data_IF_106487511958
#
_entry.id   IF_106487511958
#
_cell.length_a   1.000
_cell.length_b   1.000
_cell.length_c   1.000
_cell.angle_alpha   90.00
_cell.angle_beta   90.00
_cell.angle_gamma   90.00
#
_symmetry.space_group_name_H-M   'P 1'
#
loop_
_entity.id
_entity.type
_entity.pdbx_description
1 polymer ?
#
# COMPACT_ATOMS: atom_id res chain seq x y z
N UNK A 1 -14.36 37.16 49.57
CA UNK A 1 -13.78 36.56 48.40
C UNK A 1 -13.75 34.83 48.44
N UNK A 2 -14.76 34.93 47.68
CA UNK A 2 -15.23 33.22 47.79
C UNK A 2 -14.11 32.27 46.80
N UNK A 3 -13.26 31.16 46.89
CA UNK A 3 -12.25 31.21 46.05
C UNK A 3 -13.60 30.17 44.77
N UNK A 4 -13.21 30.62 43.49
CA UNK A 4 -13.74 29.99 42.04
C UNK A 4 -13.06 28.42 42.26
N UNK A 5 -14.32 27.19 42.52
CA UNK A 5 -13.44 25.81 42.30
C UNK A 5 -13.27 25.94 40.86
N UNK A 6 -12.21 25.05 41.31
CA UNK A 6 -11.53 24.56 39.95
C UNK A 6 -12.28 23.69 39.42
N UNK A 7 -13.23 23.71 38.15
CA UNK A 7 -13.71 22.41 37.77
C UNK A 7 -12.60 21.80 37.34
N UNK A 8 -12.60 20.50 37.72
CA UNK A 8 -11.17 19.70 37.78
C UNK A 8 -12.41 18.67 36.22
N UNK A 9 -11.66 19.14 35.22
CA UNK A 9 -11.38 18.49 33.76
C UNK A 9 -10.65 17.43 34.02
N UNK A 10 -12.07 16.09 34.39
CA UNK A 10 -11.58 14.63 34.40
C UNK A 10 -10.58 13.97 33.32
N UNK A 11 -9.00 13.91 33.86
CA UNK A 11 -8.34 14.16 32.77
C UNK A 11 -8.31 12.10 32.43
N UNK A 12 -8.63 12.19 30.88
CA UNK A 12 -8.69 10.71 31.29
C UNK A 12 -7.45 10.46 31.13
N UNK A 13 -7.29 8.88 31.36
CA UNK A 13 -6.05 8.35 31.37
C UNK A 13 -5.22 8.08 30.07
N UNK A 14 -4.49 8.87 29.29
CA UNK A 14 -3.66 8.62 28.39
C UNK A 14 -3.63 7.01 28.20
N UNK A 15 -3.79 6.74 26.85
CA UNK A 15 -3.11 5.34 26.50
C UNK A 15 -1.82 4.86 26.86
N UNK A 16 -1.59 3.51 27.65
CA UNK A 16 -0.37 3.36 27.61
C UNK A 16 0.37 3.27 26.10
N UNK A 17 1.66 2.92 26.29
CA UNK A 17 2.57 2.63 25.15
C UNK A 17 1.83 1.25 24.09
N UNK A 18 1.44 0.30 24.84
CA UNK A 18 1.07 -0.74 23.83
C UNK A 18 -0.20 -0.21 23.29
N UNK A 19 -1.10 -0.03 23.96
CA UNK A 19 -2.36 0.39 23.87
C UNK A 19 -2.29 1.12 22.35
N UNK A 20 -1.04 2.65 22.57
CA UNK A 20 -0.99 3.32 21.51
C UNK A 20 -0.22 2.90 20.28
N UNK A 21 0.80 1.69 20.15
CA UNK A 21 0.83 0.95 19.54
C UNK A 21 -0.32 0.38 18.61
N UNK A 22 -0.86 -0.77 19.45
CA UNK A 22 -2.35 -1.32 18.89
C UNK A 22 -3.05 -0.01 18.23
N UNK A 23 -3.88 0.68 18.95
CA UNK A 23 -4.35 1.79 18.47
C UNK A 23 -3.93 1.91 16.19
N UNK A 24 -2.45 2.34 16.57
CA UNK A 24 -1.86 2.90 14.73
C UNK A 24 -1.61 2.08 14.55
N UNK A 25 -1.58 0.56 14.78
CA UNK A 25 -1.73 -0.59 14.09
C UNK A 25 -3.09 -0.93 13.21
N UNK A 26 -3.63 -0.80 14.06
CA UNK A 26 -5.14 -1.11 13.94
C UNK A 26 -5.85 0.21 12.75
N UNK A 27 -5.31 1.36 12.93
CA UNK A 27 -5.70 2.01 11.91
C UNK A 27 -4.98 2.26 10.49
N UNK A 28 -3.48 1.35 10.57
CA UNK A 28 -2.88 1.48 9.02
C UNK A 28 -3.69 0.05 8.95
N UNK A 29 -3.70 -1.01 9.63
CA UNK A 29 -4.87 -1.90 8.64
C UNK A 29 -5.97 -1.81 8.15
N UNK A 30 -6.35 -0.64 8.40
CA UNK A 30 -7.25 0.00 7.57
C UNK A 30 -7.31 -0.46 6.06
N UNK A 31 -6.10 0.13 5.28
CA UNK A 31 -6.01 0.49 4.31
C UNK A 31 -5.65 -0.95 3.87
N UNK A 32 -5.03 -1.91 4.35
CA UNK A 32 -4.98 -3.97 3.78
C UNK A 32 -6.07 -4.03 4.04
N UNK A 33 -7.20 -3.95 5.03
CA UNK A 33 -8.25 -4.71 4.58
C UNK A 33 -9.24 -4.10 3.69
N UNK A 34 -9.48 -2.87 3.41
CA UNK A 34 -10.12 -2.26 2.45
C UNK A 34 -9.60 -2.51 0.69
N UNK A 35 -8.30 -3.64 0.66
CA UNK A 35 -8.28 -4.08 -0.07
C UNK A 35 -8.28 -5.90 0.09
N UNK A 36 -7.87 -6.21 0.75
CA UNK A 36 -7.16 -8.02 1.07
C UNK A 36 -8.97 -8.40 1.17
N UNK A 37 -9.43 -8.10 1.95
CA UNK A 37 -10.93 -8.41 2.51
C UNK A 37 -12.15 -8.99 1.09
N UNK A 38 -12.06 -7.89 0.14
CA UNK A 38 -12.76 -7.70 -0.91
C UNK A 38 -12.46 -9.19 -1.75
N UNK A 39 -11.30 -9.29 -2.11
CA UNK A 39 -10.84 -10.21 -2.78
C UNK A 39 -11.39 -11.80 -3.19
N UNK A 40 -11.68 -11.91 -2.04
CA UNK A 40 -12.70 -12.91 -2.20
C UNK A 40 -13.92 -12.77 -2.51
N UNK A 41 -14.42 -11.75 -3.02
CA UNK A 41 -15.60 -11.40 -3.04
C UNK A 41 -15.92 -11.11 -4.83
N UNK A 42 -14.79 -11.49 -5.96
CA UNK A 42 -14.76 -10.68 -6.65
C UNK A 42 -15.95 -11.78 -8.22
N UNK A 43 -15.95 -12.85 -7.62
CA UNK A 43 -16.76 -13.60 -8.36
C UNK A 43 -18.35 -13.31 -8.13
N UNK A 44 -19.06 -12.88 -7.15
CA UNK A 44 -19.74 -12.61 -6.55
C UNK A 44 -20.22 -11.09 -7.51
N UNK A 45 -19.32 -10.21 -7.12
CA UNK A 45 -19.22 -8.84 -7.89
C UNK A 45 -19.17 -9.44 -8.95
N UNK A 46 -19.19 -10.03 -10.27
CA UNK A 46 -18.68 -10.59 -11.32
C UNK A 46 -20.07 -10.94 -11.91
N UNK A 47 -21.17 -11.45 -11.17
CA UNK A 47 -21.89 -12.45 -11.48
C UNK A 47 -23.43 -11.10 -11.05
N UNK A 48 -23.45 -10.14 -9.86
CA UNK A 48 -24.01 -9.20 -9.19
C UNK A 48 -23.80 -7.89 -10.86
N UNK A 49 -22.75 -8.04 -11.51
CA UNK A 49 -22.90 -6.91 -12.11
C UNK A 49 -23.04 -7.28 -13.65
N UNK A 50 -23.28 -8.50 -13.89
CA UNK A 50 -23.33 -8.86 -15.14
C UNK A 50 -22.54 -9.50 -16.40
N UNK A 51 -20.82 -9.27 -15.48
CA UNK A 51 -19.86 -9.22 -16.14
C UNK A 51 -19.52 -10.97 -16.79
N UNK A 52 -18.87 -11.29 -17.66
CA UNK A 52 -18.20 -12.29 -17.98
C UNK A 52 -17.46 -13.10 -17.20
N UNK A 53 -17.51 -14.15 -16.63
CA UNK A 53 -16.57 -14.79 -15.56
C UNK A 53 -14.95 -14.83 -15.39
N UNK A 54 -14.71 -14.59 -16.88
CA UNK A 54 -13.29 -14.47 -16.88
C UNK A 54 -13.03 -12.92 -17.44
N UNK A 55 -13.85 -11.93 -16.92
CA UNK A 55 -13.72 -10.43 -17.19
C UNK A 55 -12.89 -10.41 -15.97
N UNK A 56 -11.98 -9.69 -16.13
CA UNK A 56 -11.15 -8.63 -15.08
C UNK A 56 -11.06 -7.34 -14.68
N UNK A 57 -12.28 -6.92 -15.75
CA UNK A 57 -13.00 -5.57 -15.24
C UNK A 57 -12.95 -4.88 -13.89
N UNK A 58 -13.91 -6.21 -12.63
CA UNK A 58 -13.60 -6.12 -11.01
C UNK A 58 -12.61 -5.78 -10.62
N UNK A 59 -11.51 -6.09 -11.43
CA UNK A 59 -9.82 -5.19 -10.68
C UNK A 59 -10.13 -4.21 -10.77
N UNK A 60 -10.62 -3.19 -11.91
CA UNK A 60 -10.66 -1.61 -11.23
C UNK A 60 -10.99 -1.26 -9.86
N UNK A 61 -11.90 -2.20 -9.12
CA UNK A 61 -12.05 -1.42 -8.34
C UNK A 61 -10.59 -1.68 -7.08
N UNK A 62 -9.84 -2.38 -7.37
CA UNK A 62 -8.19 -2.36 -6.77
C UNK A 62 -7.79 -0.74 -7.06
N UNK A 63 -7.53 -1.03 -8.37
CA UNK A 63 -6.85 -0.15 -9.39
C UNK A 63 -7.38 2.00 -9.06
N UNK A 64 -8.60 1.42 -8.49
CA UNK A 64 -9.46 2.71 -9.30
C UNK A 64 -8.99 3.29 -7.40
N UNK A 65 -9.31 2.38 -6.24
CA UNK A 65 -8.51 2.83 -4.64
C UNK A 65 -7.73 3.37 -4.58
N UNK A 66 -5.71 2.34 -5.23
CA UNK A 66 -4.81 2.96 -5.48
C UNK A 66 -4.65 4.09 -6.19
N UNK A 67 -5.62 4.70 -6.94
CA UNK A 67 -5.41 6.55 -7.52
C UNK A 67 -5.90 6.97 -6.64
N UNK A 68 -7.13 6.83 -5.69
CA UNK A 68 -7.73 7.46 -4.50
C UNK A 68 -6.39 7.74 -3.80
N UNK A 69 -5.74 6.91 -3.53
CA UNK A 69 -4.91 6.88 -2.45
C UNK A 69 -3.15 7.86 -2.52
N UNK A 70 -3.33 7.51 -4.05
CA UNK A 70 -2.02 8.44 -4.87
C UNK A 70 -2.35 9.69 -4.47
N UNK A 71 -3.76 10.47 -4.92
CA UNK A 71 -3.88 11.80 -4.75
C UNK A 71 -3.73 12.42 -3.66
N UNK A 72 -4.69 11.70 -2.74
CA UNK A 72 -4.33 11.74 -1.13
C UNK A 72 -3.25 12.19 -0.46
N UNK A 73 -2.34 11.17 -0.79
CA UNK A 73 -0.94 10.90 -0.35
C UNK A 73 -0.09 12.18 -0.62
N UNK A 74 -0.36 13.14 -1.63
CA UNK A 74 0.35 14.09 -1.77
C UNK A 74 -0.10 15.62 -1.25
N UNK A 75 -1.30 15.25 -0.44
CA UNK A 75 -1.85 16.61 0.42
C UNK A 75 -1.88 16.61 1.48
N UNK A 76 -2.22 14.88 2.27
CA UNK A 76 -2.20 14.56 3.42
C UNK A 76 -1.29 14.67 4.68
N UNK A 77 0.34 14.78 3.96
CA UNK A 77 1.30 15.50 4.94
C UNK A 77 1.26 16.95 5.31
N UNK A 78 1.22 17.79 4.38
CA UNK A 78 0.90 19.57 4.84
C UNK A 78 -0.30 19.35 5.37
N UNK A 79 -1.41 18.92 5.67
CA UNK A 79 -2.83 18.63 5.79
C UNK A 79 -2.64 18.33 7.41
N UNK A 80 -1.85 17.52 7.46
CA UNK A 80 -1.73 17.16 9.04
C UNK A 80 -1.03 17.91 10.01
N UNK A 81 -0.09 18.50 9.16
CA UNK A 81 1.04 19.31 9.62
C UNK A 81 0.25 20.83 9.97
N UNK A 82 -0.86 21.37 9.57
CA UNK A 82 -1.49 22.31 9.81
C UNK A 82 -2.64 21.62 10.91
N UNK A 83 -3.92 20.92 10.54
CA UNK A 83 -4.97 20.69 11.50
C UNK A 83 -5.25 20.54 12.52
N UNK A 84 -3.72 19.29 12.65
CA UNK A 84 -3.49 18.35 13.48
C UNK A 84 -3.97 16.77 13.57
N UNK A 85 -2.74 16.23 14.21
CA UNK A 85 -2.83 14.82 13.79
C UNK A 85 -4.33 13.94 13.65
N UNK A 86 -5.22 14.92 15.37
CA UNK A 86 -6.53 13.69 15.49
C UNK A 86 -7.65 13.88 14.65
N UNK A 87 -7.55 15.35 14.48
CA UNK A 87 -8.55 16.45 13.06
C UNK A 87 -8.72 15.49 12.25
N UNK A 88 -7.35 15.55 11.86
CA UNK A 88 -7.38 15.08 10.17
C UNK A 88 -7.43 13.00 9.83
N UNK A 89 -7.19 12.83 11.30
CA UNK A 89 -7.85 11.12 11.47
C UNK A 89 -9.15 11.15 11.34
N UNK A 90 -9.96 11.68 12.10
CA UNK A 90 -11.38 11.77 12.13
C UNK A 90 -11.61 11.84 9.98
N UNK A 91 -11.40 12.73 10.10
CA UNK A 91 -11.87 13.40 8.47
C UNK A 91 -11.50 12.38 7.79
N UNK A 92 -10.49 11.61 7.67
CA UNK A 92 -9.81 10.81 7.23
C UNK A 92 -11.05 9.39 7.61
N UNK A 93 -11.32 8.72 8.52
CA UNK A 93 -11.97 7.92 8.89
C UNK A 93 -13.31 8.02 8.61
N UNK A 94 -13.83 9.33 8.54
CA UNK A 94 -15.01 9.66 7.68
C UNK A 94 -14.87 9.44 6.33
N UNK A 95 -14.27 9.87 5.55
CA UNK A 95 -14.60 9.90 4.22
C UNK A 95 -14.46 8.49 4.20
N UNK A 96 -13.42 7.17 4.72
CA UNK A 96 -13.57 6.30 4.86
C UNK A 96 -14.29 5.39 4.75
N UNK A 97 -15.03 6.10 6.33
CA UNK A 97 -16.70 5.05 6.13
C UNK A 97 -17.70 5.72 4.58
N UNK A 98 -17.69 6.71 4.55
CA UNK A 98 -18.43 7.19 2.99
C UNK A 98 -18.10 6.43 2.05
N UNK A 99 -16.78 6.35 1.58
CA UNK A 99 -15.97 5.08 0.35
C UNK A 99 -16.65 3.84 0.65
N UNK A 100 -16.76 3.32 1.98
CA UNK A 100 -16.85 1.71 2.43
C UNK A 100 -18.41 1.84 2.07
N UNK A 101 -19.51 2.95 2.68
CA UNK A 101 -20.72 2.67 2.75
C UNK A 101 -20.88 2.38 1.68
N UNK A 102 -20.65 4.02 0.43
CA UNK A 102 -20.78 3.62 -0.85
C UNK A 102 -20.74 2.83 -1.89
N UNK A 103 -19.86 2.04 -1.18
CA UNK A 103 -19.14 0.49 -1.78
C UNK A 103 -20.38 -0.37 -1.97
N UNK A 104 -20.75 -0.52 -0.56
CA UNK A 104 -21.67 -1.49 -0.05
C UNK A 104 -23.16 -0.97 -1.13
N UNK A 105 -23.72 0.12 -1.17
CA UNK A 105 -24.58 0.53 -1.69
C UNK A 105 -24.76 0.38 -3.38
N UNK A 106 -23.39 0.61 -3.97
CA UNK A 106 -23.05 0.78 -5.34
C UNK A 106 -24.32 -0.32 -5.97
N UNK A 107 -25.24 -0.11 -6.76
CA UNK A 107 -25.70 -0.63 -7.50
C UNK A 107 -25.09 -1.06 -8.97
N UNK A 108 -24.33 -0.40 -9.26
CA UNK A 108 -23.28 -0.32 -10.75
C UNK A 108 -22.01 -0.86 -10.15
N UNK A 109 -21.39 -0.78 -11.46
CA UNK A 109 -19.73 -1.00 -11.48
C UNK A 109 -19.08 0.61 -11.49
N UNK A 110 -19.45 1.15 -11.95
CA UNK A 110 -18.76 2.89 -12.31
C UNK A 110 -19.29 3.36 -10.76
N UNK A 111 -20.31 3.07 -10.02
CA UNK A 111 -20.90 3.70 -9.09
C UNK A 111 -19.86 3.01 -7.93
N UNK A 112 -19.72 1.87 -8.21
CA UNK A 112 -18.48 1.06 -6.98
C UNK A 112 -17.00 1.68 -7.28
N UNK A 113 -16.69 1.95 -8.65
CA UNK A 113 -15.18 2.56 -8.46
C UNK A 113 -14.95 3.76 -8.07
N UNK A 114 -16.28 4.83 -8.53
CA UNK A 114 -16.38 6.13 -7.55
C UNK A 114 -16.29 6.28 -5.96
N UNK A 115 -16.83 5.45 -5.06
CA UNK A 115 -16.98 5.04 -4.14
C UNK A 115 -16.13 5.02 -3.49
N UNK A 116 -15.16 3.44 -4.32
CA UNK A 116 -13.77 3.30 -4.66
C UNK A 116 -12.48 4.19 -4.56
N UNK A 117 -12.55 5.18 -5.19
CA UNK A 117 -12.07 6.34 -5.26
C UNK A 117 -11.84 7.27 -3.91
N UNK A 118 -13.08 7.47 -3.51
CA UNK A 118 -13.08 8.05 -2.18
C UNK A 118 -12.73 7.27 -0.82
N UNK A 119 -12.80 5.72 -1.23
CA UNK A 119 -12.04 4.88 -0.08
C UNK A 119 -11.18 5.38 0.14
N UNK A 120 -10.30 5.07 -1.13
CA UNK A 120 -8.61 5.21 -1.23
C UNK A 120 -8.33 6.56 -0.56
N UNK A 121 -8.90 7.60 -0.47
CA UNK A 121 -8.69 9.34 -0.15
C UNK A 121 -8.23 8.87 1.40
N UNK A 122 -9.54 8.15 1.79
CA UNK A 122 -9.54 7.99 3.12
C UNK A 122 -8.86 7.40 3.94
N UNK A 123 -8.63 6.37 3.37
CA UNK A 123 -7.08 5.22 3.68
C UNK A 123 -5.66 5.73 3.28
N UNK A 124 -5.79 6.64 2.82
CA UNK A 124 -4.45 7.13 3.01
C UNK A 124 -4.16 8.33 4.07
N UNK A 125 -5.54 9.12 4.08
CA UNK A 125 -5.21 9.78 5.49
C UNK A 125 -4.74 9.56 6.59
N UNK A 126 -5.81 8.10 6.88
CA UNK A 126 -5.51 7.33 8.21
C UNK A 126 -4.09 6.97 8.02
N UNK A 127 -3.25 5.95 6.84
CA UNK A 127 -2.11 5.97 6.71
C UNK A 127 -1.00 6.56 7.40
N UNK A 128 -1.32 8.26 6.75
CA UNK A 128 -0.04 8.97 7.01
C UNK A 128 -0.48 9.70 8.47
N UNK A 129 -1.85 10.12 9.17
CA UNK A 129 -2.03 10.04 10.00
C UNK A 129 -0.73 9.34 11.34
N UNK A 130 -1.41 8.09 10.97
CA UNK A 130 -0.57 7.25 12.17
C UNK A 130 0.68 7.13 12.27
N UNK A 131 1.05 7.07 10.48
CA UNK A 131 2.77 6.96 10.41
C UNK A 131 3.16 8.34 11.23
N UNK A 132 2.57 9.49 11.40
CA UNK A 132 2.84 10.77 11.34
C UNK A 132 3.10 10.74 13.47
N UNK A 133 1.50 10.28 14.06
CA UNK A 133 1.68 10.20 15.25
C UNK A 133 2.65 9.56 15.87
N UNK A 134 3.31 8.25 14.82
CA UNK A 134 4.15 7.27 15.40
C UNK A 134 5.59 8.04 15.71
N UNK A 135 5.54 8.81 14.44
CA UNK A 135 6.77 10.02 14.49
C UNK A 135 6.69 10.79 15.42
N UNK A 136 5.74 11.43 16.44
CA UNK A 136 5.67 12.74 17.21
C UNK A 136 5.77 11.79 18.93
N UNK A 137 5.40 10.83 18.78
CA UNK A 137 5.57 10.15 19.97
C UNK A 137 6.55 9.35 20.25
N UNK A 138 7.42 8.95 19.13
CA UNK A 138 8.62 7.85 19.28
C UNK A 138 10.28 8.41 18.86
N UNK A 139 10.72 8.14 19.51
CA UNK A 139 12.27 8.90 19.08
C UNK A 139 13.19 7.52 19.09
N UNK A 140 14.40 7.68 17.94
CA UNK A 140 15.56 6.70 17.59
C UNK A 140 14.87 5.17 17.64
N UNK A 141 15.22 4.54 18.60
CA UNK A 141 15.52 3.10 18.62
C UNK A 141 14.04 3.20 19.40
N UNK A 142 13.13 3.56 19.89
CA UNK A 142 11.71 3.68 20.14
C UNK A 142 11.09 3.25 19.22
N UNK A 143 11.40 4.60 18.32
CA UNK A 143 10.53 4.73 16.65
C UNK A 143 11.10 3.60 15.94
N UNK A 144 11.76 2.97 15.98
CA UNK A 144 12.36 1.84 14.76
C UNK A 144 11.37 0.61 15.55
N UNK A 145 11.60 0.35 16.98
CA UNK A 145 10.66 -0.62 17.66
C UNK A 145 8.96 -0.56 17.27
N UNK A 146 8.73 0.73 17.11
CA UNK A 146 7.29 0.59 17.33
C UNK A 146 6.62 0.92 15.69
N UNK A 147 7.72 1.33 14.82
CA UNK A 147 7.41 1.10 13.64
C UNK A 147 7.77 -0.19 12.83
N UNK A 148 8.37 -0.96 13.31
CA UNK A 148 8.24 -2.60 13.34
C UNK A 148 7.23 -3.48 13.59
N UNK A 149 6.31 -2.96 14.89
CA UNK A 149 5.33 -3.69 15.49
C UNK A 149 4.10 -3.14 14.71
N UNK A 150 3.95 -1.95 14.26
CA UNK A 150 2.93 -1.40 13.05
C UNK A 150 3.35 -2.48 11.90
N UNK A 151 4.25 -2.64 11.59
CA UNK A 151 4.79 -2.76 10.31
C UNK A 151 4.16 -4.32 10.32
N UNK A 152 4.80 -5.27 11.53
CA UNK A 152 4.08 -7.00 11.53
C UNK A 152 2.56 -7.08 11.28
N UNK A 153 1.90 -5.92 11.87
CA UNK A 153 0.37 -5.98 11.87
C UNK A 153 0.05 -6.00 10.77
N UNK A 154 0.10 -4.70 9.85
CA UNK A 154 0.02 -4.64 8.59
C UNK A 154 0.84 -6.04 7.40
N UNK A 155 1.87 -6.60 7.93
CA UNK A 155 1.96 -7.32 7.00
C UNK A 155 0.93 -9.13 6.96
N UNK A 156 0.31 -8.94 8.93
CA UNK A 156 -0.79 -9.78 8.75
C UNK A 156 -2.04 -9.94 8.67
N UNK A 157 -2.34 -8.59 8.11
CA UNK A 157 -3.42 -8.31 7.71
C UNK A 157 -3.68 -9.29 6.28
N UNK A 158 -2.88 -9.09 5.22
CA UNK A 158 -2.82 -9.98 4.32
C UNK A 158 -2.80 -11.39 4.01
N UNK A 159 -2.31 -11.83 5.08
CA UNK A 159 -2.55 -13.10 5.48
C UNK A 159 -3.95 -13.52 5.41
N UNK A 160 -4.78 -12.90 6.92
CA UNK A 160 -5.93 -13.14 7.46
C UNK A 160 -6.90 -12.82 6.51
N UNK A 161 -6.83 -11.60 5.89
CA UNK A 161 -8.36 -10.96 5.58
C UNK A 161 -8.98 -11.64 3.96
N UNK A 162 -7.98 -12.26 3.34
CA UNK A 162 -9.01 -12.80 2.29
C UNK A 162 -9.40 -14.54 2.88
N UNK A 163 -8.83 -14.84 3.88
CA UNK A 163 -9.70 -15.95 4.23
C UNK A 163 -11.17 -15.31 5.00
N UNK A 164 -10.98 -14.71 6.36
CA UNK A 164 -12.09 -13.63 6.60
C UNK A 164 -13.17 -13.22 6.04
N UNK A 165 -12.55 -12.66 4.65
CA UNK A 165 -13.60 -12.12 3.60
C UNK A 165 -14.48 -13.60 2.97
N UNK A 166 -13.34 -14.74 2.22
CA UNK A 166 -14.28 -15.86 2.13
C UNK A 166 -15.22 -16.45 3.36
N UNK A 167 -14.85 -16.00 4.27
CA UNK A 167 -15.82 -16.83 5.49
C UNK A 167 -17.02 -15.72 5.73
N UNK A 168 -17.49 -14.45 5.26
CA UNK A 168 -18.43 -14.06 5.08
C UNK A 168 -19.25 -14.15 3.90
N UNK A 169 -18.07 -13.93 2.39
CA UNK A 169 -19.01 -13.93 1.16
C UNK A 169 -19.55 -15.31 1.34
N UNK A 170 -19.19 -16.42 2.20
CA UNK A 170 -19.72 -17.74 2.30
C UNK A 170 -21.15 -18.00 3.18
N UNK A 171 -21.62 -16.98 4.11
CA UNK A 171 -22.84 -16.46 4.89
C UNK A 171 -23.58 -15.34 4.66
N UNK A 172 -23.16 -14.50 3.84
CA UNK A 172 -23.99 -12.96 3.88
C UNK A 172 -23.47 -13.05 2.16
N UNK A 173 -24.21 -11.47 1.63
CA UNK A 173 -24.34 -11.27 0.36
C UNK A 173 -22.44 -10.23 0.54
N UNK A 174 -22.07 -10.73 -0.34
CA UNK A 174 -20.50 -9.88 -0.86
C UNK A 174 -20.48 -8.52 -0.64
N UNK A 175 -21.39 -7.61 -0.36
CA UNK A 175 -21.66 -6.24 0.41
C UNK A 175 -21.50 -6.23 1.57
N UNK A 176 -21.22 -7.15 2.28
CA UNK A 176 -21.10 -7.90 3.97
C UNK A 176 -19.92 -7.13 4.06
N UNK A 177 -18.82 -7.71 2.87
CA UNK A 177 -17.29 -6.96 2.91
C UNK A 177 -17.53 -5.70 3.33
N UNK A 178 -17.63 -5.04 2.27
CA UNK A 178 -17.68 -3.48 2.81
C UNK A 178 -17.93 -2.92 4.11
N UNK A 179 -19.45 -3.24 4.66
CA UNK A 179 -19.76 -3.15 6.13
C UNK A 179 -18.97 -3.41 6.85
N UNK A 180 -18.13 -4.48 6.74
CA UNK A 180 -17.47 -4.90 7.84
C UNK A 180 -16.27 -3.78 8.39
N UNK A 181 -15.64 -3.20 7.06
CA UNK A 181 -14.45 -2.27 6.60
C UNK A 181 -15.07 -1.22 7.35
N UNK A 182 -16.20 -0.86 7.11
CA UNK A 182 -16.92 0.41 7.56
C UNK A 182 -17.22 0.41 9.01
N UNK A 183 -17.69 -0.79 9.67
CA UNK A 183 -18.05 -1.43 11.28
C UNK A 183 -16.84 -0.90 11.76
N UNK A 184 -15.46 -1.61 11.51
CA UNK A 184 -14.02 -1.74 11.70
C UNK A 184 -13.53 -0.23 11.74
N UNK A 185 -13.66 0.35 10.81
CA UNK A 185 -13.24 1.92 10.90
C UNK A 185 -13.85 2.44 12.28
N UNK A 186 -15.40 2.62 12.11
CA UNK A 186 -16.13 3.52 13.25
C UNK A 186 -15.57 2.22 14.72
N UNK A 187 -15.60 1.47 14.74
CA UNK A 187 -14.90 1.25 15.73
C UNK A 187 -13.49 1.64 16.16
N UNK A 188 -12.72 1.96 15.45
CA UNK A 188 -11.18 2.34 15.20
C UNK A 188 -11.29 3.59 15.49
N UNK A 189 -12.37 4.69 14.86
CA UNK A 189 -12.35 6.24 14.93
C UNK A 189 -12.88 6.20 16.84
N UNK A 190 -13.84 5.29 17.48
CA UNK A 190 -14.18 5.12 18.96
C UNK A 190 -13.28 5.05 19.55
N UNK A 191 -12.18 4.15 19.26
CA UNK A 191 -10.72 4.14 20.32
C UNK A 191 -10.25 4.96 20.66
N UNK A 192 -9.23 5.67 19.21
CA UNK A 192 -8.68 6.64 19.07
C UNK A 192 -9.11 7.70 19.52
N UNK A 193 -10.28 8.52 20.54
CA UNK A 193 -10.66 8.93 20.73
C UNK A 193 -9.81 8.76 22.50
N UNK A 194 -9.43 7.97 23.00
CA UNK A 194 -8.40 8.46 23.54
C UNK A 194 -7.25 8.38 23.62
N UNK A 195 -6.54 8.83 22.79
CA UNK A 195 -5.26 9.49 21.60
C UNK A 195 -5.32 10.73 21.79
N UNK A 196 -4.35 11.61 22.36
CA UNK A 196 -4.25 12.90 22.87
C UNK A 196 -3.61 12.97 21.33
N UNK A 197 -4.05 14.76 20.94
CA UNK A 197 -3.43 15.34 20.02
C UNK A 197 -1.76 15.13 20.05
N UNK A 198 -1.30 14.63 18.95
CA UNK A 198 0.34 14.76 19.24
C UNK A 198 1.01 15.69 18.80
N UNK A 199 0.36 16.62 17.85
CA UNK A 199 0.94 17.85 16.98
C UNK A 199 0.59 19.60 17.98
N UNK A 200 1.12 19.79 18.57
CA UNK A 200 0.81 21.05 19.79
C UNK A 200 0.63 22.21 18.86
N UNK A 201 -0.71 22.82 19.39
CA UNK A 201 -0.85 24.17 18.00
C UNK A 201 0.33 25.06 17.86
N UNK A 202 1.56 25.26 18.92
CA UNK A 202 2.46 25.83 18.43
C UNK A 202 3.67 25.28 17.23
N UNK A 203 3.56 24.02 16.59
CA UNK A 203 4.42 23.55 15.96
C UNK A 203 3.33 23.49 14.90
N UNK A 204 2.53 23.92 14.57
CA UNK A 204 1.42 23.62 13.54
C UNK A 204 2.33 24.48 12.45
N UNK A 205 2.29 24.06 10.92
CA UNK A 205 3.19 24.66 9.83
C UNK A 205 1.91 25.37 9.14
N UNK A 206 2.35 26.78 9.06
CA UNK A 206 1.39 27.03 8.03
C UNK A 206 2.04 26.66 6.56
N UNK A 207 0.55 26.15 5.37
CA UNK A 207 1.01 25.79 4.16
C UNK A 207 1.39 27.13 3.18
N UNK A 208 2.42 26.79 2.85
CA UNK A 208 3.02 27.92 1.84
C UNK A 208 3.10 27.20 0.48
N UNK A 209 2.86 27.70 -0.59
CA UNK A 209 3.14 27.22 -1.70
C UNK A 209 4.09 27.39 -2.51
N UNK A 210 4.81 28.58 -1.80
CA UNK A 210 6.09 28.65 -2.24
C UNK A 210 7.15 27.68 -2.04
N UNK A 211 7.45 27.41 -0.89
CA UNK A 211 7.97 26.22 -0.07
C UNK A 211 7.82 24.43 -0.74
N UNK A 212 6.28 24.79 -0.93
CA UNK A 212 5.47 23.33 -1.49
C UNK A 212 5.87 23.26 -3.03
N UNK A 213 5.93 24.18 -3.84
CA UNK A 213 6.35 24.49 -5.10
C UNK A 213 8.02 23.95 -5.31
N UNK A 214 8.89 25.03 -4.78
CA UNK A 214 10.56 24.92 -4.21
C UNK A 214 10.64 23.60 -4.22
N UNK A 215 10.31 22.64 -2.75
CA UNK A 215 10.33 21.26 -2.69
C UNK A 215 10.11 20.21 -3.96
N UNK A 216 9.01 20.43 -4.94
CA UNK A 216 8.86 19.77 -6.12
C UNK A 216 9.67 20.25 -6.93
N UNK A 217 10.53 21.07 -7.14
CA UNK A 217 11.20 21.35 -8.41
C UNK A 217 12.92 21.14 -8.00
N UNK A 218 13.31 20.75 -6.76
CA UNK A 218 13.70 20.30 -5.96
C UNK A 218 13.71 19.12 -6.37
N UNK A 219 13.01 18.08 -6.08
CA UNK A 219 12.61 16.49 -6.17
C UNK A 219 12.68 16.40 -7.57
N UNK A 220 12.35 17.15 -8.69
CA UNK A 220 12.34 16.60 -9.75
C UNK A 220 13.80 17.02 -10.30
N UNK A 221 14.01 17.89 -10.00
CA UNK A 221 15.91 18.36 -10.37
C UNK A 221 16.94 17.36 -10.11
N UNK A 222 16.84 17.03 -8.50
CA UNK A 222 17.56 15.64 -7.55
C UNK A 222 17.75 14.33 -8.55
N UNK A 223 18.45 14.03 -9.39
CA UNK A 223 18.29 13.01 -10.38
C UNK A 223 18.13 11.59 -9.44
N UNK A 224 19.55 11.07 -8.33
CA UNK A 224 18.98 9.82 -7.49
C UNK A 224 17.51 10.08 -7.28
N UNK A 225 17.16 11.18 -6.42
CA UNK A 225 15.13 11.10 -5.90
C UNK A 225 14.54 10.69 -6.98
N UNK A 226 14.63 11.64 -8.25
CA UNK A 226 13.48 11.40 -8.92
C UNK A 226 13.61 9.92 -9.98
N UNK A 227 14.88 9.30 -10.05
CA UNK A 227 15.13 8.01 -10.89
C UNK A 227 14.85 7.07 -10.00
N UNK A 228 15.06 6.68 -8.78
CA UNK A 228 14.32 5.90 -7.86
C UNK A 228 13.10 6.09 -7.99
N UNK A 229 12.39 7.05 -7.72
CA UNK A 229 10.94 6.79 -7.50
C UNK A 229 10.20 6.69 -8.42
N UNK A 230 10.68 7.03 -9.59
CA UNK A 230 10.25 6.49 -11.23
C UNK A 230 10.46 4.91 -11.08
N UNK A 231 11.73 4.31 -10.20
CA UNK A 231 11.76 3.13 -10.58
C UNK A 231 11.21 2.02 -9.67
N UNK A 232 10.86 2.94 -8.26
CA UNK A 232 9.54 2.28 -7.76
C UNK A 232 8.14 1.86 -8.08
N UNK A 233 7.96 3.37 -9.34
CA UNK A 233 6.92 3.07 -10.30
C UNK A 233 6.40 1.98 -10.50
N UNK A 234 7.74 1.08 -11.27
CA UNK A 234 7.24 0.05 -12.31
C UNK A 234 7.45 -1.25 -11.21
N UNK A 235 7.87 -0.95 -10.20
CA UNK A 235 7.68 -2.20 -9.19
C UNK A 235 6.35 -2.54 -8.57
N UNK A 236 5.91 -0.91 -8.14
CA UNK A 236 4.57 -0.76 -7.67
C UNK A 236 3.47 -1.35 -8.87
N UNK A 237 3.82 -1.21 -10.35
CA UNK A 237 3.01 -1.66 -10.88
C UNK A 237 2.69 -3.57 -11.41
N UNK A 238 3.86 -3.75 -10.89
CA UNK A 238 3.60 -5.35 -10.72
C UNK A 238 2.69 -5.39 -9.54
N UNK A 239 3.37 -4.91 -8.43
CA UNK A 239 2.51 -5.16 -7.10
C UNK A 239 0.69 -5.30 -7.79
N UNK A 240 0.59 -3.93 -8.10
CA UNK A 240 -1.24 -3.40 -8.26
C UNK A 240 -1.43 -4.61 -8.95
N UNK A 241 -0.60 -5.24 -10.60
CA UNK A 241 -0.90 -5.74 -11.14
C UNK A 241 -1.68 -6.82 -10.74
N UNK A 242 -0.39 -7.77 -10.24
CA UNK A 242 -0.78 -8.69 -9.27
C UNK A 242 -2.09 -8.65 -8.11
N UNK A 243 -2.44 -7.76 -7.39
CA UNK A 243 -3.39 -7.65 -6.10
C UNK A 243 -4.27 -7.41 -7.23
N UNK A 244 -4.47 -6.74 -8.03
CA UNK A 244 -5.67 -7.33 -9.24
C UNK A 244 -6.31 -8.29 -9.78
N UNK A 245 -5.05 -9.12 -10.09
CA UNK A 245 -5.33 -10.32 -10.84
C UNK A 245 -5.15 -11.57 -9.77
N UNK A 246 -4.65 -11.29 -8.40
CA UNK A 246 -4.45 -12.61 -7.98
C UNK A 246 -5.75 -13.49 -7.85
N UNK A 247 -7.16 -12.95 -7.68
CA UNK A 247 -8.25 -13.85 -7.74
C UNK A 247 -8.38 -14.87 -8.97
N UNK A 248 -8.15 -14.15 -9.93
CA UNK A 248 -8.47 -14.42 -11.41
C UNK A 248 -7.56 -15.69 -11.70
N UNK A 249 -6.45 -15.10 -11.63
CA UNK A 249 -5.12 -16.12 -11.58
C UNK A 249 -5.25 -17.74 -11.05
N UNK A 250 -5.57 -17.78 -9.95
CA UNK A 250 -5.77 -18.73 -8.62
C UNK A 250 -7.32 -19.37 -9.22
N UNK A 251 -8.29 -18.43 -9.13
CA UNK A 251 -9.79 -19.29 -8.87
C UNK A 251 -9.95 -19.85 -10.43
N UNK A 252 -9.76 -18.73 -11.33
CA UNK A 252 -10.44 -18.91 -12.83
C UNK A 252 -9.14 -19.40 -14.20
N UNK A 253 -8.33 -19.46 -13.87
CA UNK A 253 -7.07 -19.53 -14.94
C UNK A 253 -6.24 -20.94 -13.81
N UNK A 254 -6.15 -21.22 -12.83
CA UNK A 254 -5.97 -22.43 -12.22
C UNK A 254 -6.98 -22.98 -12.03
N UNK A 255 -8.37 -22.87 -11.93
CA UNK A 255 -9.46 -23.31 -11.50
C UNK A 255 -9.36 -24.35 -10.12
N UNK A 256 -8.51 -23.38 -9.24
CA UNK A 256 -8.55 -23.22 -7.57
C UNK A 256 -9.28 -22.77 -7.03
N UNK A 257 -10.15 -21.98 -6.76
CA UNK A 257 -10.79 -20.82 -5.99
C UNK A 257 -10.96 -20.80 -4.30
N UNK A 258 -11.12 -22.42 -4.20
CA UNK A 258 -10.98 -22.47 -2.86
C UNK A 258 -9.36 -22.67 -1.98
N UNK A 259 -8.41 -22.76 -3.28
CA UNK A 259 -6.89 -22.46 -2.30
C UNK A 259 -6.57 -21.36 -2.74
N UNK A 260 -7.23 -20.13 -3.31
CA UNK A 260 -6.89 -18.45 -2.80
C UNK A 260 -6.63 -17.99 -1.66
N UNK A 261 -7.51 -18.14 -0.68
CA UNK A 261 -6.84 -17.42 0.15
C UNK A 261 -5.79 -17.53 1.37
N UNK A 262 -5.65 -19.50 0.74
CA UNK A 262 -4.20 -19.99 1.58
C UNK A 262 -3.00 -19.54 0.88
N UNK A 263 -3.19 -19.80 -0.61
CA UNK A 263 -2.23 -18.61 -2.05
C UNK A 263 -1.50 -17.55 -1.38
N UNK A 264 -2.57 -17.10 -1.13
CA UNK A 264 -2.41 -15.18 -1.19
C UNK A 264 -1.71 -15.35 0.36
N UNK A 265 -2.44 -15.55 1.15
CA UNK A 265 -1.58 -16.06 2.67
C UNK A 265 -0.25 -16.76 2.76
N UNK A 266 0.32 -17.77 1.99
CA UNK A 266 1.45 -17.98 2.07
C UNK A 266 2.81 -16.94 1.38
N UNK A 267 1.74 -16.36 -0.04
CA UNK A 267 2.65 -15.11 -0.21
C UNK A 267 3.03 -14.11 0.54
N UNK A 268 1.84 -13.67 1.52
CA UNK A 268 1.90 -12.64 2.38
C UNK A 268 2.83 -12.89 3.41
N UNK A 269 3.20 -14.24 3.56
CA UNK A 269 4.16 -14.67 4.71
C UNK A 269 5.54 -14.45 4.14
N UNK A 270 5.71 -15.01 2.74
CA UNK A 270 7.16 -14.48 2.47
C UNK A 270 7.13 -13.03 2.53
N UNK A 271 6.20 -11.92 2.47
CA UNK A 271 6.56 -10.78 2.70
C UNK A 271 7.25 -10.85 3.51
N UNK A 272 6.65 -10.96 4.54
CA UNK A 272 7.54 -10.87 6.18
C UNK A 272 8.31 -11.51 6.68
N UNK A 273 8.99 -12.63 5.84
CA UNK A 273 9.96 -13.30 6.06
C UNK A 273 10.91 -12.84 5.23
N UNK A 274 10.81 -12.00 4.18
CA UNK A 274 11.58 -11.04 3.49
C UNK A 274 12.16 -9.80 3.89
N UNK A 275 11.11 -9.52 4.47
CA UNK A 275 11.62 -8.04 5.15
C UNK A 275 12.32 -8.54 6.34
N UNK A 276 11.99 -9.13 7.32
CA UNK A 276 13.22 -9.73 8.36
C UNK A 276 14.42 -9.96 7.17
N UNK A 277 14.26 -10.54 6.98
CA UNK A 277 15.79 -10.91 5.98
C UNK A 277 16.65 -9.57 5.53
N UNK A 278 15.80 -9.06 4.75
CA UNK A 278 16.17 -8.00 4.44
C UNK A 278 16.93 -6.62 5.62
N UNK A 279 16.40 -6.68 6.70
CA UNK A 279 16.76 -5.60 7.40
C UNK A 279 18.25 -6.45 7.95
N UNK A 280 18.33 -7.69 7.63
CA UNK A 280 19.56 -8.21 8.65
C UNK A 280 20.47 -8.57 7.39
N UNK A 281 20.44 -8.67 5.90
CA UNK A 281 21.27 -8.61 4.84
C UNK A 281 21.75 -6.88 4.79
N UNK A 282 21.09 -6.44 4.63
CA UNK A 282 21.08 -4.45 4.48
C UNK A 282 22.34 -4.20 5.75
N UNK A 283 22.11 -4.59 7.43
CA UNK A 283 22.64 -4.19 8.36
C UNK A 283 24.20 -5.00 8.09
N UNK A 284 24.63 -6.38 6.94
CA UNK A 284 25.88 -7.13 6.75
C UNK A 284 26.49 -6.59 5.81
N UNK A 285 25.86 -6.35 4.58
CA UNK A 285 26.44 -5.95 3.34
C UNK A 285 25.92 -4.55 2.61
N UNK A 286 24.87 -3.99 3.57
CA UNK A 286 24.74 -2.72 2.84
C UNK A 286 23.70 -2.89 2.20
N UNK A 287 22.95 -1.06 1.81
CA UNK A 287 21.81 -0.81 1.11
C UNK A 287 22.32 -1.51 -0.36
N UNK A 288 23.33 -1.08 -1.35
CA UNK A 288 23.02 -1.28 -2.46
C UNK A 288 23.73 -2.51 -2.89
N UNK A 289 24.43 -3.10 -2.67
CA UNK A 289 25.05 -4.81 -2.74
C UNK A 289 23.66 -5.48 -2.68
N UNK A 290 23.15 -5.57 -1.68
CA UNK A 290 21.55 -5.85 -1.58
C UNK A 290 20.76 -6.22 -2.50
N UNK A 291 20.40 -3.98 -2.61
CA UNK A 291 19.59 -3.97 -3.54
C UNK A 291 19.67 -4.72 -4.93
N UNK A 292 21.25 -4.25 -5.60
CA UNK A 292 21.24 -5.02 -7.12
C UNK A 292 21.32 -6.61 -6.97
N UNK A 293 21.73 -7.45 -5.95
CA UNK A 293 22.23 -8.75 -5.93
C UNK A 293 20.37 -9.15 -6.43
N UNK A 294 19.04 -8.56 -5.51
CA UNK A 294 17.64 -9.05 -5.61
C UNK A 294 17.22 -8.26 -7.01
N UNK A 295 18.19 -7.08 -7.61
CA UNK A 295 17.25 -6.75 -8.77
C UNK A 295 17.98 -7.89 -9.98
N UNK A 296 18.89 -8.64 -9.64
CA UNK A 296 19.24 -9.06 -10.63
C UNK A 296 18.93 -10.84 -10.65
N UNK A 297 18.44 -11.29 -9.31
CA UNK A 297 17.90 -12.33 -9.07
C UNK A 297 16.70 -12.03 -9.54
N UNK A 298 15.83 -10.61 -9.75
CA UNK A 298 14.59 -10.50 -10.09
C UNK A 298 14.41 -10.22 -11.91
N UNK A 299 15.13 -9.93 -12.35
CA UNK A 299 14.93 -9.73 -13.83
C UNK A 299 15.07 -11.26 -14.33
N UNK A 300 16.37 -12.18 -14.00
CA UNK A 300 16.68 -13.62 -14.28
C UNK A 300 15.28 -14.16 -13.95
N UNK A 301 14.63 -14.25 -12.48
CA UNK A 301 13.56 -14.90 -12.03
C UNK A 301 11.84 -14.30 -13.17
N UNK A 302 12.13 -12.77 -13.77
CA UNK A 302 11.20 -12.55 -14.69
C UNK A 302 11.71 -12.90 -16.06
N UNK A 303 12.66 -13.66 -16.68
CA UNK A 303 12.77 -14.14 -17.91
C UNK A 303 12.54 -15.88 -17.59
N UNK A 304 12.63 -16.77 -16.16
CA UNK A 304 12.20 -17.17 -16.51
C UNK A 304 10.50 -17.56 -15.85
N UNK A 305 9.63 -16.81 -15.66
CA UNK A 305 8.70 -16.82 -14.93
C UNK A 305 7.94 -16.47 -16.94
N UNK A 306 8.11 -15.58 -17.82
CA UNK A 306 7.71 -15.23 -19.09
C UNK A 306 7.78 -16.63 -20.03
N UNK A 307 9.28 -17.67 -19.95
CA UNK A 307 10.04 -18.95 -20.57
C UNK A 307 8.90 -19.49 -19.67
N UNK A 308 8.52 -20.35 -18.77
CA UNK A 308 7.66 -20.90 -18.32
C UNK A 308 6.17 -21.00 -18.52
N UNK A 309 5.55 -19.49 -18.64
CA UNK A 309 4.15 -19.00 -19.03
C UNK A 309 4.05 -19.19 -20.74
N UNK A 310 5.34 -19.49 -21.67
CA UNK A 310 5.19 -19.40 -22.88
C UNK A 310 5.29 -21.28 -23.26
N UNK A 311 6.47 -21.51 -22.39
CA UNK A 311 6.20 -23.27 -22.51
C UNK A 311 5.06 -23.95 -22.02
N UNK A 312 3.93 -23.16 -21.53
CA UNK A 312 2.65 -24.04 -20.82
C UNK A 312 1.56 -23.54 -21.99
N UNK A 313 1.93 -22.91 -22.83
CA UNK A 313 0.99 -22.13 -24.06
C UNK A 313 0.07 -21.34 -23.37
N UNK A 314 0.35 -19.88 -22.17
CA UNK A 314 0.12 -19.24 -21.49
C UNK A 314 -0.69 -19.88 -20.06
N UNK A 315 -0.54 -21.31 -20.12
CA UNK A 315 -1.71 -21.55 -18.80
C UNK A 315 -0.51 -22.62 -17.78
N UNK A 316 0.61 -22.29 -17.51
CA UNK A 316 1.73 -23.17 -16.72
C UNK A 316 0.96 -23.94 -15.84
N UNK A 317 1.94 -24.73 -15.44
CA UNK A 317 1.52 -25.48 -14.35
C UNK A 317 1.37 -24.68 -12.93
N UNK A 318 0.46 -24.73 -12.19
CA UNK A 318 0.46 -24.44 -11.47
C UNK A 318 1.30 -24.23 -10.30
N UNK A 319 2.00 -25.45 -9.85
CA UNK A 319 2.87 -25.68 -9.00
C UNK A 319 4.74 -25.01 -9.53
N UNK A 320 4.32 -24.71 -10.58
CA UNK A 320 5.43 -24.26 -11.14
C UNK A 320 5.28 -22.47 -10.97
N UNK A 321 4.26 -22.25 -11.61
CA UNK A 321 4.32 -20.41 -11.66
C UNK A 321 3.99 -19.89 -10.54
N UNK A 322 2.92 -20.32 -9.88
CA UNK A 322 2.77 -19.70 -8.17
C UNK A 322 4.48 -20.13 -7.06
N UNK A 323 4.51 -21.14 -7.09
CA UNK A 323 6.13 -20.63 -6.25
C UNK A 323 7.11 -19.76 -7.16
N UNK A 324 7.23 -19.62 -7.95
CA UNK A 324 8.28 -18.76 -8.61
C UNK A 324 7.71 -17.78 -8.41
N UNK A 325 6.83 -16.89 -8.92
CA UNK A 325 5.70 -15.54 -8.66
C UNK A 325 5.65 -14.93 -7.28
N UNK A 326 5.49 -16.16 -6.35
CA UNK A 326 5.64 -15.89 -4.47
C UNK A 326 7.36 -15.39 -4.55
N UNK A 327 8.38 -15.69 -4.92
CA UNK A 327 9.79 -15.64 -4.61
C UNK A 327 10.04 -14.51 -5.36
N UNK A 328 9.52 -14.28 -6.58
CA UNK A 328 9.48 -13.04 -6.82
C UNK A 328 9.00 -11.76 -6.48
N UNK A 329 7.85 -11.68 -5.92
CA UNK A 329 7.00 -11.07 -5.24
C UNK A 329 7.87 -10.49 -4.22
N UNK A 330 8.32 -11.84 -3.24
CA UNK A 330 8.94 -11.43 -1.82
C UNK A 330 10.02 -10.62 -2.45
N UNK A 331 10.63 -10.79 -3.60
CA UNK A 331 12.35 -9.57 -3.54
C UNK A 331 11.83 -8.31 -3.59
N UNK A 332 10.31 -7.64 -3.54
CA UNK A 332 9.92 -6.68 -3.34
C UNK A 332 10.40 -5.99 -2.28
N UNK A 333 10.18 -6.84 -1.06
CA UNK A 333 10.29 -6.41 0.15
C UNK A 333 11.84 -5.98 0.52
N UNK A 334 12.99 -6.74 -0.41
CA UNK A 334 13.98 -5.68 -0.47
C UNK A 334 14.45 -4.61 -1.28
N UNK A 335 14.07 -4.89 -2.60
CA UNK A 335 13.77 -3.34 -3.26
C UNK A 335 13.06 -2.33 -2.65
N UNK A 336 11.87 -2.36 -2.50
CA UNK A 336 10.87 -1.26 -2.09
C UNK A 336 11.43 -0.25 -1.00
N UNK A 337 12.04 -0.55 0.13
CA UNK A 337 12.40 0.23 1.25
C UNK A 337 13.63 0.95 0.96
N UNK A 338 14.76 -0.03 0.74
CA UNK A 338 16.20 0.48 -0.02
C UNK A 338 15.92 1.41 -1.18
N UNK A 339 14.60 1.44 -2.46
CA UNK A 339 15.18 2.38 -3.41
C UNK A 339 14.44 3.71 -2.72
N UNK A 340 13.55 3.85 -1.54
CA UNK A 340 13.28 4.79 -0.59
C UNK A 340 13.99 5.42 -0.06
N UNK A 341 15.07 4.93 0.67
CA UNK A 341 15.93 5.32 1.58
C UNK A 341 16.97 5.92 0.75
N UNK A 342 17.28 5.00 -0.22
CA UNK A 342 18.13 5.92 -1.61
C UNK A 342 18.02 7.16 -2.19
N UNK A 343 16.13 7.10 -2.72
CA UNK A 343 16.02 8.43 -3.19
C UNK A 343 15.75 9.46 -2.41
N UNK A 344 16.15 9.06 -0.92
CA UNK A 344 15.76 10.54 0.39
C UNK A 344 17.00 11.06 0.29
N UNK A 345 18.26 10.40 0.66
CA UNK A 345 19.22 10.48 1.02
C UNK A 345 19.47 12.17 0.45
N UNK A 346 19.58 12.24 -0.89
CA UNK A 346 20.40 13.49 -1.34
C UNK A 346 19.32 14.62 -0.90
N UNK A 347 18.17 14.72 -0.19
CA UNK A 347 17.42 15.43 -0.20
C UNK A 347 16.32 15.60 1.72
N UNK A 348 18.09 15.52 2.68
CA UNK A 348 16.81 15.42 4.08
C UNK A 348 16.37 16.03 4.49
N UNK A 349 16.92 17.56 4.12
CA UNK A 349 15.70 19.03 4.34
C UNK A 349 14.36 19.25 3.89
N UNK A 350 14.17 18.25 3.07
CA UNK A 350 12.94 17.93 2.18
C UNK A 350 12.21 17.02 2.16
N UNK A 351 12.87 15.80 3.01
CA UNK A 351 12.91 14.20 3.19
C UNK A 351 11.11 13.76 3.44
N UNK A 352 10.37 14.87 4.11
CA UNK A 352 8.79 15.06 3.99
C UNK A 352 7.84 14.68 2.73
N UNK A 353 8.38 15.97 2.37
CA UNK A 353 7.82 16.72 0.94
C UNK A 353 8.25 15.46 -0.04
N UNK A 354 9.40 15.13 -0.21
CA UNK A 354 10.19 14.23 -1.18
C UNK A 354 9.30 12.64 -1.36
N UNK A 355 9.14 12.41 -0.08
CA UNK A 355 8.18 10.58 0.60
C UNK A 355 7.13 10.97 -0.06
N UNK A 356 6.44 12.45 0.32
CA UNK A 356 4.79 11.92 -0.15
C UNK A 356 4.81 12.16 -1.24
N UNK A 357 5.53 12.80 -2.33
CA UNK A 357 5.71 12.94 -3.50
C UNK A 357 5.91 11.63 -4.44
N UNK A 358 7.60 10.88 -3.79
CA UNK A 358 7.43 9.53 -4.44
C UNK A 358 6.41 9.10 -3.73
N UNK A 359 5.94 8.32 -2.60
CA UNK A 359 4.53 7.75 -2.61
C UNK A 359 3.68 7.88 -3.23
N UNK A 360 3.11 9.17 -3.68
CA UNK A 360 1.97 9.69 -4.60
C UNK A 360 2.48 9.29 -5.99
N UNK A 361 3.84 9.46 -6.32
CA UNK A 361 3.96 8.94 -8.03
C UNK A 361 3.86 7.62 -8.04
N UNK A 362 4.55 6.71 -7.50
CA UNK A 362 4.35 5.34 -6.95
C UNK A 362 3.02 5.02 -6.90
N UNK A 363 2.01 5.03 -5.94
CA UNK A 363 0.68 4.65 -6.07
C UNK A 363 0.10 4.96 -7.53
N UNK A 364 -0.23 6.50 -7.87
CA UNK A 364 -0.54 6.80 -9.05
C UNK A 364 -0.21 6.33 -10.31
N UNK A 365 1.24 5.99 -10.83
CA UNK A 365 1.99 5.35 -11.49
C UNK A 365 1.56 3.71 -11.86
N UNK A 366 1.87 2.93 -10.49
CA UNK A 366 1.64 1.35 -10.48
C UNK A 366 0.16 1.44 -10.36
N UNK A 367 -0.96 2.14 -9.97
CA UNK A 367 -1.95 2.04 -10.35
C UNK A 367 -2.27 1.79 -11.74
N UNK A 368 -2.29 2.84 -12.24
CA UNK A 368 -2.35 2.96 -13.88
C UNK A 368 -1.79 2.15 -14.40
N UNK A 369 -0.41 1.34 -14.96
CA UNK A 369 0.28 0.74 -15.52
C UNK A 369 -0.22 -0.40 -14.71
N UNK A 370 -0.10 -0.66 -13.89
CA UNK A 370 -0.46 -2.30 -13.61
C UNK A 370 -1.95 -2.62 -13.66
N UNK A 371 -2.86 -1.21 -13.47
CA UNK A 371 -4.29 -1.35 -13.90
C UNK A 371 -4.47 -1.79 -15.00
N UNK A 372 -3.93 -0.98 -16.20
CA UNK A 372 -4.19 -1.01 -17.39
C UNK A 372 -3.76 -2.24 -18.09
N UNK A 373 -2.80 -3.44 -17.35
CA UNK A 373 -2.43 -4.69 -17.46
C UNK A 373 -3.06 -5.53 -16.95
N UNK A 374 -3.43 -5.69 -16.12
CA UNK A 374 -4.59 -6.21 -15.40
C UNK A 374 -5.85 -6.31 -16.04
N UNK A 375 -6.62 -5.71 -16.73
CA UNK A 375 -7.73 -5.28 -17.31
C UNK A 375 -7.81 -6.63 -18.57
N UNK A 376 -6.33 -6.25 -18.94
CA UNK A 376 -6.06 -7.40 -20.30
C UNK A 376 -5.47 -8.96 -19.86
N UNK A 377 -5.93 -9.19 -18.60
CA UNK A 377 -5.26 -10.74 -18.10
C UNK A 377 -6.56 -11.43 -18.26
N UNK A 378 -7.19 -12.19 -18.99
CA UNK A 378 -8.64 -12.91 -18.98
C UNK A 378 -8.15 -14.79 -19.09
N UNK A 379 -7.79 -15.55 -19.95
CA UNK A 379 -7.68 -16.91 -20.09
C UNK A 379 -6.34 -17.60 -19.77
N UNK A 380 -5.43 -16.32 -20.20
CA UNK A 380 -3.96 -16.48 -20.27
C UNK A 380 -2.70 -15.80 -19.38
N UNK A 381 -1.95 -16.06 -19.03
CA UNK A 381 -0.84 -15.53 -18.26
C UNK A 381 0.29 -14.83 -18.69
N UNK A 382 0.12 -15.41 -20.55
CA UNK A 382 1.29 -14.27 -21.24
C UNK A 382 1.22 -12.86 -20.88
N UNK A 383 0.36 -11.97 -21.12
CA UNK A 383 0.06 -10.88 -20.77
C UNK A 383 0.78 -10.15 -19.08
N UNK A 384 0.46 -11.34 -18.00
CA UNK A 384 1.46 -10.63 -16.91
C UNK A 384 2.73 -11.35 -17.16
N UNK A 385 2.91 -12.30 -17.42
CA UNK A 385 4.57 -12.58 -17.09
C UNK A 385 5.58 -11.70 -18.06
N UNK A 386 4.79 -10.85 -19.91
CA UNK A 386 5.35 -10.10 -20.19
C UNK A 386 5.54 -8.94 -19.31
N UNK A 387 4.04 -8.38 -19.32
CA UNK A 387 4.51 -7.18 -18.06
C UNK A 387 5.29 -7.17 -17.07
N UNK A 388 5.21 -8.42 -16.27
CA UNK A 388 6.06 -8.30 -15.25
C UNK A 388 7.75 -8.37 -16.01
N UNK A 389 7.66 -9.18 -16.62
CA UNK A 389 9.38 -8.58 -16.91
C UNK A 389 10.06 -7.19 -17.54
N UNK A 390 8.90 -6.71 -18.40
CA UNK A 390 9.09 -4.83 -19.30
C UNK A 390 8.89 -4.01 -17.64
N UNK A 391 8.27 -3.84 -16.75
CA UNK A 391 8.20 -3.50 -15.59
C UNK A 391 9.67 -3.88 -14.48
N UNK A 392 10.22 -4.71 -14.84
CA UNK A 392 10.94 -5.25 -14.06
C UNK A 392 12.62 -4.83 -14.94
N UNK A 393 12.73 -4.68 -15.96
CA UNK A 393 13.55 -4.01 -16.85
C UNK A 393 13.33 -2.35 -17.02
N UNK A 394 12.05 -2.25 -17.23
CA UNK A 394 12.33 -0.29 -17.29
C UNK A 394 12.64 0.15 -15.65
N UNK A 395 12.44 -0.48 -14.53
CA UNK A 395 13.13 -0.32 -13.04
C UNK A 395 14.22 -0.44 -13.20
N UNK A 396 14.98 -1.25 -13.42
CA UNK A 396 16.61 -1.60 -13.68
C UNK A 396 17.10 -0.28 -14.29
N UNK A 397 16.71 -0.26 -15.55
CA UNK A 397 17.39 0.97 -15.88
C UNK A 397 17.11 2.08 -15.49
N UNK A 398 15.95 2.56 -15.25
CA UNK A 398 15.51 3.70 -14.00
C UNK A 398 16.54 3.95 -12.84
N UNK A 399 17.01 2.77 -12.39
CA UNK A 399 17.75 2.81 -11.44
C UNK A 399 19.20 2.59 -11.67
N UNK A 400 19.59 2.25 -12.78
CA UNK A 400 20.88 2.19 -13.45
C UNK A 400 21.28 3.90 -13.55
N UNK A 401 20.41 4.87 -14.11
CA UNK A 401 20.03 6.29 -14.68
C UNK A 401 20.12 6.60 -13.35
N UNK A 402 19.81 6.50 -12.05
CA UNK A 402 19.58 7.11 -10.40
C UNK A 402 21.42 7.05 -10.00
N UNK A 403 22.11 5.35 -10.58
CA UNK A 403 23.19 5.22 -9.77
C UNK A 403 24.36 5.89 -10.55
N UNK A 404 24.27 6.49 -11.78
CA UNK A 404 25.57 7.20 -12.38
C UNK A 404 26.03 8.31 -12.08
N UNK A 405 27.44 8.22 -11.63
CA UNK A 405 27.78 9.33 -11.12
C UNK A 405 27.89 10.31 -12.64
N UNK A 406 26.99 11.87 -12.40
CA UNK A 406 27.36 13.12 -13.64
C UNK A 406 29.19 13.26 -13.06
N UNK A 407 29.94 13.01 -14.04
CA UNK A 407 31.60 13.41 -14.03
C UNK A 407 30.85 14.91 -14.42
N UNK A 408 31.47 15.26 -13.02
CA UNK A 408 31.32 17.01 -13.16
C UNK A 408 32.74 17.16 -13.73
N UNK A 409 33.03 17.87 -15.13
CA UNK A 409 33.79 18.25 -15.90
C UNK A 409 34.76 19.08 -14.76
N UNK A 410 35.75 18.78 -14.57
CA UNK A 410 37.05 19.67 -13.72
C UNK A 410 37.71 20.71 -14.21
#
# INVERSE_FOLDING_TARGET
MTPLASTDVATRPHPGRNETLAMLSAVMALMAMAIDLMLSAFDEMRLSFGLDPNSNEVAGVVTVFFMGLAVAQLFFGPITDRFGRKSVLYASVAVYVLGAVGSALAPTLPLLLVARFVWGVGAAGARVVATAVARDLFEGVEMARAMSQIMAVFVLVPVIAPTVGAGIVAILPWRAVFWACAIWAVAMAAWTRRLPESLPPERRRRLDRSDIASAYAEFARTRPTLWFSISSVFLQSVFTMYLASAELIVSEIFGRRSAFPVVFGVIAIGFGIAALVNGRLVGRFGVRPVMNTMLVSLIIGAVLLVAVTLAGDGTPSFWVFMPLLAVLLAQFMFLMPNMNAEALEPVPHIAGTASSLSGGLRMAGGAILGGIVAARIDTSLTPFALAFLVFILLAAASMSVATRRVDTPS
#
